data_IF_098548043463
#
_entry.id   IF_098548043463
#
_cell.length_a   1.000
_cell.length_b   1.000
_cell.length_c   1.000
_cell.angle_alpha   90.00
_cell.angle_beta   90.00
_cell.angle_gamma   90.00
#
_symmetry.space_group_name_H-M   'P 1'
#
loop_
_entity.id
_entity.type
_entity.pdbx_description
1 polymer ?
#
# COMPACT_ATOMS: atom_id res chain seq x y z
N UNK A 1 -19.64 -55.51 20.84
CA UNK A 1 -19.08 -54.71 19.95
C UNK A 1 -19.51 -53.56 18.97
N UNK A 2 -20.66 -54.20 18.46
CA UNK A 2 -21.51 -53.24 17.66
C UNK A 2 -22.28 -51.81 17.72
N UNK A 3 -22.51 -51.70 19.17
CA UNK A 3 -23.08 -50.43 20.14
C UNK A 3 -22.02 -49.87 20.23
N UNK A 4 -20.69 -49.85 20.40
CA UNK A 4 -19.82 -48.98 20.74
C UNK A 4 -19.17 -48.21 19.57
N UNK A 5 -19.03 -48.83 18.55
CA UNK A 5 -18.66 -48.48 16.95
C UNK A 5 -19.88 -47.62 16.40
N UNK A 6 -21.13 -47.34 17.01
CA UNK A 6 -22.54 -46.83 15.74
C UNK A 6 -21.90 -45.44 16.66
N UNK A 7 -21.98 -45.11 18.07
CA UNK A 7 -21.93 -44.22 19.01
C UNK A 7 -20.48 -43.22 18.59
N UNK A 8 -19.37 -44.32 18.42
CA UNK A 8 -17.67 -43.53 17.94
C UNK A 8 -17.84 -42.81 16.67
N UNK A 9 -18.71 -43.73 15.42
CA UNK A 9 -18.99 -43.14 14.23
C UNK A 9 -19.99 -42.00 14.21
N UNK A 10 -21.09 -41.62 15.14
CA UNK A 10 -22.12 -40.47 15.59
C UNK A 10 -21.27 -39.27 16.10
N UNK A 11 -20.01 -39.63 16.48
CA UNK A 11 -19.22 -38.84 17.68
C UNK A 11 -18.47 -37.91 16.58
N UNK A 12 -17.48 -38.92 15.70
CA UNK A 12 -16.79 -38.36 14.56
C UNK A 12 -17.44 -37.53 13.37
N UNK A 13 -18.47 -38.03 13.41
CA UNK A 13 -19.43 -37.36 12.46
C UNK A 13 -19.95 -35.87 13.19
N UNK A 14 -20.78 -35.95 13.88
CA UNK A 14 -20.52 -34.56 14.91
C UNK A 14 -19.67 -33.25 14.85
N UNK A 15 -18.09 -34.03 15.26
CA UNK A 15 -17.43 -33.27 15.20
C UNK A 15 -16.71 -32.69 13.79
N UNK A 16 -17.18 -33.81 12.75
CA UNK A 16 -16.35 -32.80 11.68
C UNK A 16 -17.22 -31.69 10.92
N UNK A 17 -19.00 -31.79 11.50
CA UNK A 17 -19.89 -30.75 10.84
C UNK A 17 -19.34 -29.83 12.19
N UNK A 18 -19.45 -29.68 13.06
CA UNK A 18 -18.95 -28.88 14.04
C UNK A 18 -17.62 -27.94 13.24
N UNK A 19 -16.72 -28.60 13.51
CA UNK A 19 -15.71 -28.10 12.53
C UNK A 19 -15.66 -27.15 11.11
N UNK A 20 -16.99 -28.03 9.96
CA UNK A 20 -16.74 -27.69 9.27
C UNK A 20 -18.07 -26.55 9.26
N UNK A 21 -18.65 -26.30 9.89
CA UNK A 21 -19.59 -24.95 10.18
C UNK A 21 -18.76 -23.98 11.00
N UNK A 22 -17.62 -24.28 12.02
CA UNK A 22 -16.57 -23.16 12.03
C UNK A 22 -16.16 -22.63 11.15
N UNK A 23 -15.39 -23.52 10.13
CA UNK A 23 -14.49 -23.07 9.41
C UNK A 23 -15.39 -22.24 8.52
N UNK A 24 -16.53 -22.67 7.78
CA UNK A 24 -17.41 -21.80 6.78
C UNK A 24 -17.70 -20.58 7.43
N UNK A 25 -17.97 -20.54 9.10
CA UNK A 25 -18.38 -19.19 9.82
C UNK A 25 -17.20 -18.04 9.71
N UNK A 26 -15.94 -18.91 9.61
CA UNK A 26 -14.69 -18.26 9.39
C UNK A 26 -13.87 -17.65 7.94
N UNK A 27 -14.32 -18.38 7.40
CA UNK A 27 -14.50 -18.19 5.93
C UNK A 27 -15.57 -16.82 5.62
N UNK A 28 -16.91 -16.95 6.19
CA UNK A 28 -17.52 -15.62 5.95
C UNK A 28 -17.18 -14.50 6.37
N UNK A 29 -16.39 -14.84 7.69
CA UNK A 29 -16.27 -13.49 8.16
C UNK A 29 -15.29 -12.95 7.89
N UNK A 30 -13.98 -13.92 7.13
CA UNK A 30 -12.92 -13.38 6.46
C UNK A 30 -12.93 -12.75 4.63
N UNK A 31 -14.21 -13.26 4.44
CA UNK A 31 -14.32 -13.04 2.87
C UNK A 31 -15.31 -12.04 3.14
N UNK A 32 -16.46 -11.61 3.62
CA UNK A 32 -17.20 -10.38 3.75
C UNK A 32 -17.85 -10.03 5.21
N UNK A 33 -16.74 -10.06 5.72
CA UNK A 33 -17.34 -9.30 6.69
C UNK A 33 -16.42 -7.96 7.67
N UNK A 34 -15.47 -8.07 8.56
CA UNK A 34 -14.76 -7.35 8.72
C UNK A 34 -12.96 -7.62 8.19
N UNK A 35 -12.05 -6.71 7.82
CA UNK A 35 -10.71 -7.54 7.48
C UNK A 35 -10.19 -6.49 9.12
N UNK A 36 -9.41 -6.82 9.85
CA UNK A 36 -8.07 -6.33 10.46
C UNK A 36 -6.98 -5.94 9.85
N UNK A 37 -6.96 -4.67 8.98
CA UNK A 37 -5.70 -4.28 8.53
C UNK A 37 -4.50 -3.25 9.11
N UNK A 38 -3.50 -3.86 8.81
CA UNK A 38 -2.40 -3.07 9.26
C UNK A 38 -1.67 -1.86 7.98
N UNK A 39 -1.59 -0.78 8.95
CA UNK A 39 -1.08 0.07 7.49
C UNK A 39 0.91 -0.19 7.74
N UNK A 40 1.15 -0.77 6.53
CA UNK A 40 2.65 -1.13 6.57
C UNK A 40 3.40 0.68 6.06
N UNK A 41 3.20 1.26 5.27
CA UNK A 41 3.81 2.75 4.75
C UNK A 41 3.49 3.61 5.38
N UNK A 42 3.95 4.53 5.50
CA UNK A 42 4.06 6.39 6.03
C UNK A 42 2.99 6.81 4.88
N UNK A 43 2.36 6.58 3.56
CA UNK A 43 1.61 7.37 2.47
C UNK A 43 0.17 7.87 2.76
N UNK A 44 -0.10 7.76 4.45
CA UNK A 44 -1.17 8.02 4.73
C UNK A 44 -0.57 8.84 6.37
N UNK A 45 0.72 8.96 6.38
CA UNK A 45 0.54 9.57 7.82
C UNK A 45 -0.48 11.20 8.33
N UNK A 46 -0.94 11.67 7.92
CA UNK A 46 -1.79 12.45 8.10
C UNK A 46 -3.38 12.17 8.55
N UNK A 47 -3.24 11.07 8.17
CA UNK A 47 -5.30 10.38 8.64
C UNK A 47 -4.77 8.72 9.21
N UNK A 48 -4.05 8.12 9.35
CA UNK A 48 -3.63 6.93 9.74
C UNK A 48 -1.43 6.72 9.50
N UNK A 49 -1.40 6.24 10.61
CA UNK A 49 0.22 5.58 10.98
C UNK A 49 0.38 4.27 10.63
N UNK A 50 1.74 4.63 10.31
CA UNK A 50 2.74 3.58 10.42
C UNK A 50 2.19 2.12 11.33
N UNK A 51 1.97 1.41 10.95
CA UNK A 51 1.55 0.16 12.42
C UNK A 51 0.51 0.09 12.67
N UNK A 52 -0.15 1.18 12.47
CA UNK A 52 -1.74 1.21 12.73
C UNK A 52 -2.75 0.03 12.45
N UNK A 53 -4.01 -0.41 12.99
CA UNK A 53 -4.39 -1.24 12.71
C UNK A 53 -6.00 -0.79 12.80
N UNK A 54 -6.60 -0.90 11.42
CA UNK A 54 -7.93 -0.32 11.61
C UNK A 54 -8.69 -1.47 10.89
N UNK A 55 -10.02 -1.15 11.02
CA UNK A 55 -10.97 -2.26 10.77
C UNK A 55 -11.70 -1.99 9.53
N UNK A 56 -10.99 -2.41 8.27
CA UNK A 56 -12.07 -2.25 7.24
C UNK A 56 -13.78 -3.35 7.13
N UNK A 57 -14.67 -2.28 6.55
CA UNK A 57 -15.69 -2.66 6.11
C UNK A 57 -15.26 -3.31 4.28
N UNK A 58 -15.74 -4.72 4.55
CA UNK A 58 -15.50 -5.54 3.03
C UNK A 58 -17.26 -5.15 2.33
N UNK A 59 -18.31 -5.25 3.66
CA UNK A 59 -20.14 -5.55 3.07
C UNK A 59 -20.10 -4.18 2.16
N UNK A 60 -19.82 -2.93 2.99
CA UNK A 60 -20.35 -1.86 2.30
C UNK A 60 -19.94 -1.69 0.84
N UNK A 61 -18.80 -1.98 0.07
CA UNK A 61 -18.03 -2.43 -1.30
C UNK A 61 -19.51 -2.98 -2.19
N UNK A 62 -20.27 -3.90 -1.53
CA UNK A 62 -21.36 -5.00 -2.01
C UNK A 62 -22.18 -4.26 -2.37
N UNK A 63 -23.14 -3.26 -1.44
CA UNK A 63 -24.15 -2.26 -1.88
C UNK A 63 -23.75 -0.90 -2.26
N UNK A 64 -22.59 -0.02 -2.07
CA UNK A 64 -22.17 1.01 -2.30
C UNK A 64 -21.05 1.40 -3.35
N UNK A 65 -20.77 1.63 -4.42
CA UNK A 65 -19.60 2.27 -4.83
C UNK A 65 -18.81 3.13 -4.15
N UNK A 66 -17.46 3.04 -4.44
CA UNK A 66 -16.29 4.12 -3.62
C UNK A 66 -16.98 4.90 -3.75
N UNK A 67 -17.02 5.96 -2.74
CA UNK A 67 -17.20 7.78 -3.42
C UNK A 67 -15.30 8.46 -3.46
N UNK A 68 -15.70 9.75 -4.22
CA UNK A 68 -14.31 10.59 -3.87
C UNK A 68 -14.04 10.57 -2.38
N UNK A 69 -13.28 10.59 -1.87
CA UNK A 69 -12.51 10.82 -0.74
C UNK A 69 -12.07 9.63 0.07
N UNK A 70 -12.97 8.45 0.03
CA UNK A 70 -12.57 7.56 0.35
C UNK A 70 -11.50 6.87 0.55
N UNK A 71 -11.19 5.97 1.59
CA UNK A 71 -10.48 5.78 2.18
C UNK A 71 -10.44 4.03 1.45
N UNK A 72 -9.66 3.45 0.65
CA UNK A 72 -9.87 2.27 0.33
C UNK A 72 -9.10 1.35 0.63
N UNK A 73 -8.57 0.00 1.41
CA UNK A 73 -7.73 -0.87 1.35
C UNK A 73 -8.03 -1.66 -0.04
N UNK A 74 -6.67 -2.37 -0.76
CA UNK A 74 -6.73 -3.38 -2.20
C UNK A 74 -5.60 -4.25 -1.45
N UNK A 75 -5.53 -5.17 -2.33
CA UNK A 75 -4.63 -5.76 -2.54
C UNK A 75 -3.54 -5.26 -3.27
N UNK A 76 -2.29 -5.29 -3.55
CA UNK A 76 -1.20 -5.15 -4.08
C UNK A 76 -0.96 -5.32 -5.49
N UNK A 77 -1.40 -4.49 -6.60
CA UNK A 77 -1.61 -4.89 -8.03
C UNK A 77 -0.99 -5.37 -8.59
N UNK A 78 0.46 -5.17 -8.30
CA UNK A 78 1.87 -6.42 -8.92
C UNK A 78 2.06 -7.29 -8.12
N UNK A 79 1.38 -7.91 -7.16
CA UNK A 79 1.11 -9.51 -6.75
C UNK A 79 1.30 -9.95 -7.63
N UNK A 80 2.20 -10.88 -8.12
CA UNK A 80 1.74 -12.08 -8.60
C UNK A 80 1.78 -13.45 -8.46
N UNK A 81 0.20 -13.85 -8.16
CA UNK A 81 -0.28 -15.34 -7.64
C UNK A 81 0.48 -16.22 -8.37
N UNK A 82 0.57 -17.34 -7.69
CA UNK A 82 1.10 -18.93 -8.08
C UNK A 82 -0.08 -19.36 -9.47
N UNK A 83 0.20 -19.90 -10.33
CA UNK A 83 -0.04 -20.42 -11.58
C UNK A 83 -1.29 -21.47 -10.80
N UNK A 84 -0.67 -22.17 -9.80
CA UNK A 84 -1.53 -23.01 -9.29
C UNK A 84 -2.82 -22.65 -8.63
N UNK A 85 -3.85 -22.70 -8.91
CA UNK A 85 -5.32 -22.24 -8.41
C UNK A 85 -5.43 -22.79 -6.96
N UNK A 86 -4.99 -23.67 -6.63
CA UNK A 86 -4.96 -23.84 -4.97
C UNK A 86 -3.74 -23.11 -4.19
N UNK A 87 -2.72 -22.86 -4.87
CA UNK A 87 -1.65 -21.94 -4.10
C UNK A 87 -2.22 -20.84 -4.34
N UNK A 88 -2.91 -19.94 -5.07
CA UNK A 88 -3.21 -18.66 -5.53
C UNK A 88 -4.30 -18.56 -4.80
N UNK A 89 -5.54 -19.45 -4.48
CA UNK A 89 -6.50 -19.28 -2.97
C UNK A 89 -6.00 -19.02 -1.75
N UNK A 90 -5.14 -19.98 -1.66
CA UNK A 90 -4.15 -19.52 -0.45
C UNK A 90 -3.52 -18.35 -0.10
N UNK A 91 -2.95 -17.62 -1.50
CA UNK A 91 -2.01 -16.54 -1.51
C UNK A 91 -3.56 -15.32 -1.77
N UNK A 92 -4.83 -15.94 -1.76
CA UNK A 92 -5.45 -14.50 -1.87
C UNK A 92 -6.00 -14.57 -0.32
N UNK A 93 -6.12 -15.60 0.70
CA UNK A 93 -7.24 -15.71 1.90
C UNK A 93 -6.31 -16.15 2.69
N UNK A 94 -4.79 -16.95 2.85
CA UNK A 94 -4.57 -16.96 4.10
C UNK A 94 -3.10 -16.23 4.49
N UNK A 95 -2.32 -16.56 3.38
CA UNK A 95 -1.40 -15.47 3.52
C UNK A 95 -0.98 -14.77 1.71
N UNK A 96 -0.25 -13.41 1.76
CA UNK A 96 -0.75 -12.62 0.83
C UNK A 96 0.14 -11.66 0.52
N UNK A 97 -0.72 -10.82 -0.89
CA UNK A 97 -0.20 -9.75 -1.21
C UNK A 97 0.01 -8.81 -0.02
N UNK A 98 0.82 -7.82 -0.03
CA UNK A 98 0.62 -6.52 1.30
C UNK A 98 -0.92 -5.89 0.49
N UNK A 99 -1.47 -5.35 1.86
CA UNK A 99 -2.33 -4.60 1.56
C UNK A 99 -2.05 -2.83 1.77
N UNK A 100 -2.76 -2.19 0.39
CA UNK A 100 -1.97 -1.16 0.33
C UNK A 100 -3.64 0.07 0.38
N UNK A 101 -3.50 1.07 1.51
CA UNK A 101 -4.31 1.67 2.16
C UNK A 101 -4.55 3.15 1.10
N UNK A 102 -5.48 3.67 0.56
CA UNK A 102 -5.11 4.58 -0.28
C UNK A 102 -6.20 5.53 -0.15
N UNK A 103 -6.62 6.62 -0.73
CA UNK A 103 -7.42 7.81 -0.92
C UNK A 103 -7.61 7.86 -2.47
N UNK A 104 -9.25 7.94 -2.58
CA UNK A 104 -9.48 7.46 -4.10
C UNK A 104 -9.89 9.21 -4.57
N UNK A 105 -9.27 9.52 -5.32
CA UNK A 105 -9.22 10.31 -5.66
C UNK A 105 -9.96 10.82 -7.28
N UNK A 106 -10.07 9.96 -8.12
CA UNK A 106 -10.94 9.95 -9.22
C UNK A 106 -11.17 8.41 -9.35
N UNK A 107 -12.64 8.72 -10.38
CA UNK A 107 -13.25 7.47 -10.15
C UNK A 107 -13.79 7.11 -11.80
N UNK A 108 -13.96 6.40 -12.19
CA UNK A 108 -14.55 6.20 -13.82
C UNK A 108 -15.07 6.87 -14.54
N UNK A 109 -14.18 7.80 -15.59
CA UNK A 109 -14.94 8.65 -15.95
C UNK A 109 -14.13 10.19 -16.25
N UNK A 110 -13.62 10.29 -14.97
CA UNK A 110 -12.66 11.07 -14.61
C UNK A 110 -11.56 11.45 -15.40
N UNK A 111 -11.26 12.79 -15.53
CA UNK A 111 -9.93 13.14 -15.73
C UNK A 111 -8.93 13.52 -15.11
N UNK A 112 -7.76 13.18 -14.54
CA UNK A 112 -7.08 13.59 -13.55
C UNK A 112 -5.69 14.20 -13.77
N UNK A 113 -5.27 15.13 -13.75
CA UNK A 113 -4.21 15.80 -14.72
C UNK A 113 -3.20 16.79 -13.33
N UNK A 114 -1.79 16.13 -12.94
CA UNK A 114 -1.23 16.60 -12.37
C UNK A 114 -0.39 17.24 -12.47
N UNK A 115 0.17 19.05 -12.21
CA UNK A 115 0.85 19.67 -12.55
C UNK A 115 1.02 20.28 -11.35
N UNK A 116 2.96 21.30 -11.90
CA UNK A 116 3.34 22.09 -10.72
C UNK A 116 2.66 23.10 -11.09
N UNK A 117 2.29 24.23 -10.08
CA UNK A 117 1.50 25.28 -9.99
C UNK A 117 2.46 26.31 -9.11
N UNK A 118 3.56 26.86 -9.21
CA UNK A 118 3.55 28.21 -8.09
C UNK A 118 5.17 27.49 -7.49
N UNK A 119 5.52 26.53 -8.67
CA UNK A 119 6.41 25.29 -7.38
C UNK A 119 5.96 24.22 -6.82
N UNK A 120 4.37 24.63 -6.43
CA UNK A 120 3.90 22.92 -6.03
C UNK A 120 3.20 22.46 -6.69
N UNK A 121 3.21 21.10 -6.44
CA UNK A 121 2.24 19.94 -7.11
C UNK A 121 0.57 19.95 -6.81
N UNK A 122 0.12 20.11 -7.52
CA UNK A 122 -1.24 20.61 -7.65
C UNK A 122 -1.84 19.22 -8.57
N UNK A 123 -3.30 18.88 -8.28
CA UNK A 123 -4.03 18.02 -8.43
C UNK A 123 -5.33 18.82 -9.46
N UNK A 124 -5.96 18.54 -10.65
CA UNK A 124 -7.10 18.59 -11.11
C UNK A 124 -7.66 17.34 -11.80
N UNK A 125 -9.37 17.55 -11.14
CA UNK A 125 -9.91 16.67 -11.39
C UNK A 125 -10.95 17.43 -12.70
N UNK A 126 -11.08 17.36 -13.48
CA UNK A 126 -12.16 17.34 -14.47
C UNK A 126 -12.14 19.07 -15.12
N UNK A 127 -10.66 19.16 -15.08
CA UNK A 127 -9.85 20.86 -15.23
C UNK A 127 -10.63 21.66 -13.85
N UNK A 128 -11.18 21.00 -12.74
CA UNK A 128 -11.10 21.84 -11.47
C UNK A 128 -9.96 21.33 -10.27
N UNK A 129 -9.15 22.35 -10.30
CA UNK A 129 -8.21 22.10 -9.44
C UNK A 129 -9.43 21.91 -8.03
N UNK A 130 -8.65 19.99 -7.46
CA UNK A 130 -8.83 19.64 -5.97
C UNK A 130 -8.04 20.31 -4.83
N UNK A 131 -9.30 20.44 -3.92
CA UNK A 131 -8.74 21.27 -2.49
C UNK A 131 -8.81 19.39 -2.03
N UNK A 132 -7.19 19.72 -1.30
CA UNK A 132 -6.78 18.86 -0.59
C UNK A 132 -6.63 19.06 0.91
N UNK A 133 -6.70 19.08 1.67
CA UNK A 133 -7.22 19.74 2.96
C UNK A 133 -6.42 18.15 3.74
N UNK A 134 -6.21 17.00 3.32
CA UNK A 134 -5.42 16.12 3.86
C UNK A 134 -4.43 15.84 3.99
N UNK A 135 -3.60 16.98 3.13
CA UNK A 135 -1.79 16.25 2.39
C UNK A 135 -1.07 16.93 3.48
N UNK A 136 -0.09 16.01 3.96
CA UNK A 136 0.66 15.91 4.58
C UNK A 136 1.66 17.69 4.12
N UNK A 137 1.34 18.75 5.17
CA UNK A 137 2.82 20.05 4.78
C UNK A 137 3.72 19.54 4.54
N UNK A 138 4.59 18.22 5.38
CA UNK A 138 6.01 17.52 4.30
C UNK A 138 5.40 16.16 3.77
N UNK A 139 5.49 16.32 2.42
CA UNK A 139 5.04 14.68 2.06
C UNK A 139 5.97 14.31 1.32
N UNK A 140 6.16 12.62 1.66
CA UNK A 140 7.24 11.75 1.27
C UNK A 140 6.96 11.80 -0.73
N UNK A 141 7.97 12.10 -0.87
CA UNK A 141 8.57 12.21 -2.04
C UNK A 141 9.43 10.81 -2.29
N UNK A 142 9.32 9.82 -3.76
CA UNK A 142 10.39 9.09 -3.81
C UNK A 142 11.37 9.94 -4.74
N UNK A 143 12.54 9.47 -4.13
CA UNK A 143 13.78 10.08 -4.62
C UNK A 143 14.69 8.63 -5.06
N UNK A 144 15.24 8.61 -6.22
CA UNK A 144 16.10 7.82 -6.41
C UNK A 144 17.51 8.00 -5.61
N UNK A 145 18.04 6.99 -4.91
CA UNK A 145 19.20 6.16 -4.29
C UNK A 145 20.36 7.15 -4.37
N UNK A 146 20.51 6.43 -6.28
CA UNK A 146 21.30 6.56 -7.52
C UNK A 146 21.17 7.70 -8.35
N UNK A 147 21.75 7.93 -9.21
CA UNK A 147 21.93 8.96 -10.21
C UNK A 147 21.08 7.76 -11.12
N UNK A 148 19.81 8.58 -11.87
CA UNK A 148 18.97 7.63 -12.64
C UNK A 148 19.96 7.69 -14.38
N UNK A 149 21.03 7.93 -14.32
CA UNK A 149 21.55 7.50 -15.24
C UNK A 149 22.42 5.87 -15.17
N UNK A 150 22.80 5.77 -14.11
CA UNK A 150 23.50 4.42 -13.90
C UNK A 150 22.28 3.22 -13.45
N UNK A 151 21.56 3.94 -13.30
CA UNK A 151 19.83 2.88 -12.69
C UNK A 151 19.44 2.31 -14.49
N UNK A 152 19.10 3.50 -15.44
CA UNK A 152 19.20 3.21 -16.89
C UNK A 152 20.17 1.98 -17.05
N UNK A 153 21.11 1.92 -16.97
CA UNK A 153 22.31 1.42 -17.39
C UNK A 153 21.99 -0.22 -16.77
N UNK A 154 21.97 -0.31 -15.83
CA UNK A 154 21.56 -1.52 -14.57
C UNK A 154 20.69 -2.01 -15.32
N UNK A 155 19.25 -1.42 -15.29
CA UNK A 155 17.50 -1.76 -16.19
C UNK A 155 18.19 -2.72 -17.54
N UNK A 156 19.07 -1.75 -18.25
CA UNK A 156 19.37 -2.37 -19.46
C UNK A 156 20.03 -3.35 -19.80
N UNK A 157 21.28 -3.24 -18.90
CA UNK A 157 22.31 -4.26 -18.83
C UNK A 157 21.01 -5.98 -18.41
N UNK A 158 20.50 -5.39 -17.47
CA UNK A 158 19.35 -6.87 -17.06
C UNK A 158 18.81 -7.33 -17.51
N UNK A 159 18.18 -6.28 -18.73
CA UNK A 159 17.04 -6.58 -19.97
C UNK A 159 17.57 -7.31 -20.87
N UNK A 160 18.98 -7.42 -21.13
CA UNK A 160 19.64 -7.96 -22.54
C UNK A 160 19.93 -8.77 -21.71
N UNK A 161 20.35 -9.21 -20.62
CA UNK A 161 20.58 -10.47 -20.06
C UNK A 161 19.20 -11.67 -20.07
N UNK A 162 18.52 -11.11 -20.13
CA UNK A 162 16.47 -11.63 -19.93
C UNK A 162 16.63 -11.78 -21.66
N UNK A 163 16.38 -11.21 -22.55
CA UNK A 163 16.38 -11.10 -23.37
C UNK A 163 17.21 -12.48 -24.72
N UNK A 164 18.48 -12.21 -23.96
CA UNK A 164 19.41 -13.05 -24.42
C UNK A 164 19.27 -14.77 -24.11
N UNK A 165 18.75 -14.94 -23.33
CA UNK A 165 18.23 -16.37 -22.26
C UNK A 165 16.77 -16.88 -22.87
N UNK A 166 15.65 -15.81 -23.03
CA UNK A 166 14.31 -16.47 -23.75
C UNK A 166 14.06 -15.50 -25.17
N UNK A 167 15.04 -14.73 -25.43
CA UNK A 167 15.03 -14.40 -27.74
C UNK A 167 13.80 -13.67 -27.35
N UNK A 168 13.04 -12.93 -26.54
CA UNK A 168 11.95 -12.17 -26.47
C UNK A 168 12.05 -11.04 -25.41
N UNK A 169 11.18 -9.91 -25.52
CA UNK A 169 10.59 -9.23 -24.54
C UNK A 169 9.15 -9.70 -24.09
N UNK A 170 9.10 -10.15 -22.85
CA UNK A 170 8.12 -10.49 -22.17
C UNK A 170 7.74 -9.64 -21.20
N UNK A 171 6.89 -8.88 -21.67
CA UNK A 171 5.87 -7.87 -20.45
C UNK A 171 5.76 -7.76 -19.53
N UNK A 172 5.38 -9.12 -18.80
CA UNK A 172 5.48 -9.49 -17.73
C UNK A 172 6.97 -9.94 -17.05
N UNK A 173 8.01 -10.11 -17.67
CA UNK A 173 9.03 -9.76 -16.90
C UNK A 173 9.97 -8.57 -16.81
N UNK A 174 9.25 -7.36 -18.01
CA UNK A 174 9.93 -5.64 -17.91
C UNK A 174 9.32 -5.69 -16.90
N UNK A 175 8.08 -5.78 -16.21
CA UNK A 175 7.26 -5.00 -15.34
C UNK A 175 7.87 -5.71 -14.07
N UNK A 176 7.93 -6.68 -13.97
CA UNK A 176 8.60 -7.26 -12.72
C UNK A 176 10.23 -6.96 -12.28
N UNK A 177 11.14 -6.79 -13.59
CA UNK A 177 12.25 -5.61 -13.37
C UNK A 177 12.07 -4.29 -13.01
N UNK A 178 11.29 -3.60 -13.58
CA UNK A 178 10.86 -2.34 -13.13
C UNK A 178 10.31 -2.40 -11.89
N UNK A 179 9.44 -3.47 -11.62
CA UNK A 179 9.09 -3.16 -9.51
C UNK A 179 9.97 -3.71 -8.84
N UNK A 180 10.46 -4.48 -8.90
CA UNK A 180 11.90 -5.06 -8.34
C UNK A 180 13.00 -3.63 -7.82
N UNK A 181 13.08 -3.30 -8.86
CA UNK A 181 14.66 -1.81 -9.25
C UNK A 181 13.88 -0.93 -8.58
N UNK A 182 12.50 -0.49 -8.76
CA UNK A 182 11.89 0.81 -7.83
C UNK A 182 11.95 0.82 -6.72
N UNK A 183 11.24 -0.34 -6.18
CA UNK A 183 11.43 -1.10 -4.70
C UNK A 183 13.16 -0.72 -4.05
N UNK A 184 14.06 -1.46 -4.90
CA UNK A 184 15.36 -1.31 -4.68
C UNK A 184 16.11 0.29 -4.46
N UNK A 185 15.73 1.08 -5.62
CA UNK A 185 16.22 1.80 -5.75
C UNK A 185 15.73 2.90 -5.65
N UNK A 186 14.31 3.47 -5.39
CA UNK A 186 13.67 4.45 -4.43
C UNK A 186 14.01 4.38 -3.52
N UNK A 187 14.09 5.75 -2.78
CA UNK A 187 14.30 5.57 -0.99
C UNK A 187 12.88 6.63 -0.90
N UNK A 188 12.12 6.95 0.39
CA UNK A 188 11.18 7.90 0.48
C UNK A 188 11.94 9.48 1.04
N UNK A 189 11.97 10.58 1.11
CA UNK A 189 12.28 11.27 1.31
C UNK A 189 11.01 12.57 1.80
N UNK A 190 11.12 13.20 2.77
CA UNK A 190 10.39 14.20 3.27
C UNK A 190 10.64 15.56 2.60
N UNK A 191 9.38 16.53 2.17
CA UNK A 191 9.93 17.73 0.92
C UNK A 191 9.05 18.73 1.62
N UNK A 192 9.48 20.01 1.48
CA UNK A 192 8.80 21.08 2.24
C UNK A 192 8.39 22.05 0.98
N UNK A 193 7.31 22.27 0.59
CA UNK A 193 6.71 22.74 -0.24
C UNK A 193 6.97 24.09 -0.34
N UNK A 194 7.15 25.29 0.61
CA UNK A 194 8.17 26.50 0.84
C UNK A 194 9.40 26.79 0.21
N UNK A 195 10.16 25.69 0.28
CA UNK A 195 11.29 25.59 -0.27
C UNK A 195 12.16 24.99 -1.40
N UNK A 196 13.06 25.27 -2.08
CA UNK A 196 13.67 25.20 -3.32
C UNK A 196 13.86 23.75 -3.44
N UNK A 197 13.70 22.93 -4.45
CA UNK A 197 14.65 21.15 -4.26
C UNK A 197 15.91 21.23 -3.90
N UNK A 198 16.52 21.79 -4.59
CA UNK A 198 18.27 21.79 -3.96
C UNK A 198 18.41 21.99 -2.70
N UNK A 199 17.79 22.93 -1.81
CA UNK A 199 17.64 22.95 -0.63
C UNK A 199 17.01 22.61 0.30
N UNK A 200 16.16 21.60 0.35
CA UNK A 200 15.46 20.18 0.82
C UNK A 200 16.08 20.03 2.28
N UNK A 201 14.97 20.07 3.32
CA UNK A 201 15.73 19.31 4.41
C UNK A 201 15.15 18.05 4.58
N UNK A 202 15.66 17.16 4.14
CA UNK A 202 15.56 15.47 3.86
C UNK A 202 15.23 15.06 5.78
N UNK A 203 13.76 15.16 5.90
CA UNK A 203 13.65 14.49 7.05
C UNK A 203 13.49 13.18 6.85
N UNK A 204 13.26 12.44 7.97
CA UNK A 204 13.43 11.14 8.44
C UNK A 204 12.37 11.73 9.68
N UNK A 205 11.07 11.05 9.69
CA UNK A 205 10.23 10.93 10.85
C UNK A 205 10.37 9.91 11.17
N UNK A 206 10.96 10.41 13.16
CA UNK A 206 11.42 8.98 13.42
C UNK A 206 10.09 8.52 14.30
N UNK A 207 9.73 7.28 14.45
CA UNK A 207 8.27 6.73 14.88
C UNK A 207 8.44 6.84 16.39
N UNK A 208 9.70 7.13 17.24
CA UNK A 208 9.44 7.74 18.67
C UNK A 208 8.95 8.86 19.13
N UNK A 209 8.48 9.69 17.79
CA UNK A 209 8.10 10.83 17.98
C UNK A 209 6.44 10.99 18.30
N UNK A 210 5.59 10.18 18.13
CA UNK A 210 4.51 10.35 17.55
C UNK A 210 3.67 10.48 19.52
N UNK A 211 3.01 11.23 19.12
CA UNK A 211 1.93 10.79 20.53
C UNK A 211 0.37 10.81 20.26
N UNK A 212 -0.29 10.24 20.84
CA UNK A 212 -1.56 10.05 21.03
C UNK A 212 -2.24 11.46 21.67
N UNK A 213 -3.15 12.09 21.08
CA UNK A 213 -3.88 13.08 21.84
C UNK A 213 -5.30 12.49 22.43
N UNK A 214 -6.07 13.33 23.19
CA UNK A 214 -6.75 12.76 24.02
C UNK A 214 -8.20 11.76 23.53
N UNK A 215 -8.43 12.05 21.97
CA UNK A 215 -9.24 11.72 21.76
C UNK A 215 -8.49 10.25 21.32
N UNK A 216 -7.49 9.99 20.68
CA UNK A 216 -6.70 8.48 20.72
C UNK A 216 -6.23 8.42 19.19
N UNK A 217 -6.72 9.94 17.98
CA UNK A 217 -6.42 10.51 17.36
C UNK A 217 -4.52 10.45 17.42
N UNK A 218 -3.52 9.91 16.50
CA UNK A 218 -2.34 10.54 16.37
C UNK A 218 -2.55 11.71 15.90
N UNK A 219 -1.37 12.16 17.45
CA UNK A 219 -0.84 13.79 17.03
C UNK A 219 0.39 14.01 16.93
N UNK A 220 1.28 14.08 15.31
CA UNK A 220 2.38 13.97 14.87
C UNK A 220 3.08 15.07 15.87
N UNK A 221 3.99 15.11 16.99
CA UNK A 221 4.60 16.35 17.66
C UNK A 221 5.40 16.86 16.68
N UNK A 222 4.81 17.92 16.04
CA UNK A 222 5.59 19.02 15.44
C UNK A 222 6.90 18.73 14.94
N UNK A 223 6.88 18.38 13.56
CA UNK A 223 8.53 18.07 13.21
C UNK A 223 8.74 19.13 13.13
N UNK A 224 10.30 19.32 14.06
CA UNK A 224 10.86 20.48 14.64
C UNK A 224 10.80 21.45 13.24
N UNK A 225 11.30 22.33 13.01
CA UNK A 225 11.63 23.47 12.02
C UNK A 225 12.97 22.62 11.55
N UNK A 226 13.02 22.80 10.14
CA UNK A 226 14.10 21.98 9.06
C UNK A 226 15.64 22.58 9.97
N UNK A 227 16.15 21.63 10.36
CA UNK A 227 17.64 21.81 10.33
C UNK A 227 18.28 22.30 9.04
N UNK A 228 18.39 23.55 8.43
CA UNK A 228 19.06 23.61 7.32
C UNK A 228 20.25 23.22 7.12
N UNK A 229 21.04 22.58 6.50
CA UNK A 229 22.49 22.46 6.60
C UNK A 229 23.05 23.97 5.96
N UNK A 230 24.04 24.87 6.80
CA UNK A 230 24.23 25.94 6.14
C UNK A 230 24.95 25.95 4.88
N UNK A 231 24.80 27.12 4.16
CA UNK A 231 24.77 27.09 2.69
C UNK A 231 26.02 27.04 2.68
N UNK A 232 26.59 26.51 2.65
CA UNK A 232 28.12 26.62 2.50
C UNK A 232 28.34 25.53 2.55
N UNK A 233 28.09 24.60 3.09
CA UNK A 233 28.38 23.00 3.26
C UNK A 233 27.93 21.90 1.48
N UNK A 234 28.87 22.30 0.78
CA UNK A 234 29.24 21.44 -0.48
C UNK A 234 30.09 20.83 -0.09
#
# INVERSE_FOLDING_TARGET
MAQMQVKKKSAIWSSIVEFTVLLMIVFLIRTMGFGLYQVPTGSMETTMLVGERFFADKFTYFIKKPQDNDIIAFNDPGFIYADNKIVSLFQQYVWGPSNWTKRVIGMPGDHIRGMIEDDKPVIYRNEKKLDEPYLNKYPLIHVWKHDPEMLREQIETELEGVFRRSGQFDETVINRIMIQKWGETSTYRSYDPEVSFAQQPFYRIIPDRIIRGPLGKPELKEPEKPTYPPPDAR
#
